data_IF_456989988040
#
_entry.id   IF_456989988040
#
_cell.length_a   1.000
_cell.length_b   1.000
_cell.length_c   1.000
_cell.angle_alpha   90.00
_cell.angle_beta   90.00
_cell.angle_gamma   90.00
#
_symmetry.space_group_name_H-M   'P 1'
#
loop_
_entity.id
_entity.type
_entity.pdbx_description
1 polymer ?
#
# COMPACT_ATOMS: atom_id res chain seq x y z
N UNK A 1 -11.84 -2.66 40.73
CA UNK A 1 -10.23 -3.42 40.70
C UNK A 1 -11.12 -4.51 39.52
N UNK A 2 -11.01 -4.29 38.00
CA UNK A 2 -11.52 -5.00 37.13
C UNK A 2 -11.09 -6.28 37.06
N UNK A 3 -11.77 -7.32 37.41
CA UNK A 3 -12.18 -8.81 37.20
C UNK A 3 -12.27 -9.02 35.99
N UNK A 4 -11.42 -8.34 34.62
CA UNK A 4 -11.35 -8.93 33.40
C UNK A 4 -9.79 -9.46 33.53
N UNK A 5 -9.59 -9.99 32.53
CA UNK A 5 -8.52 -10.66 32.14
C UNK A 5 -7.53 -9.42 31.07
N UNK A 6 -6.50 -9.33 32.00
CA UNK A 6 -5.87 -8.24 30.58
C UNK A 6 -4.22 -8.80 30.73
N UNK A 7 -4.04 -7.91 29.42
CA UNK A 7 -2.44 -8.53 29.05
C UNK A 7 -1.90 -7.77 29.31
N UNK A 8 -0.73 -7.75 30.10
CA UNK A 8 0.61 -6.13 30.45
C UNK A 8 1.75 -7.09 30.20
N UNK A 9 2.00 -6.30 29.12
CA UNK A 9 3.56 -6.37 28.52
C UNK A 9 3.24 -7.56 27.69
N UNK A 10 2.59 -7.56 26.65
CA UNK A 10 2.54 -8.64 25.52
C UNK A 10 3.50 -8.14 24.55
N UNK A 11 4.29 -9.19 24.11
CA UNK A 11 5.31 -9.50 23.02
C UNK A 11 5.45 -10.27 22.12
N UNK A 12 5.74 -10.24 20.64
CA UNK A 12 5.71 -10.76 19.58
C UNK A 12 7.23 -11.21 18.93
N UNK A 13 7.38 -12.57 19.29
CA UNK A 13 8.62 -12.89 18.68
C UNK A 13 8.91 -13.23 17.47
N UNK A 14 9.66 -12.89 17.03
CA UNK A 14 10.15 -13.12 15.31
C UNK A 14 11.62 -13.76 15.36
N UNK A 15 12.12 -15.08 14.53
CA UNK A 15 13.45 -14.99 14.29
C UNK A 15 14.32 -14.02 14.39
N UNK A 16 13.74 -12.72 14.06
CA UNK A 16 14.67 -11.82 13.81
C UNK A 16 14.90 -10.87 15.01
N UNK A 17 13.73 -10.78 16.35
CA UNK A 17 14.30 -10.34 17.42
C UNK A 17 12.87 -10.14 18.27
N UNK A 18 12.71 -9.44 19.34
CA UNK A 18 11.40 -9.64 19.72
C UNK A 18 10.89 -8.11 19.49
N UNK A 19 9.48 -7.95 19.68
CA UNK A 19 8.87 -6.34 19.83
C UNK A 19 7.71 -6.52 20.72
N UNK A 20 7.34 -5.47 21.31
CA UNK A 20 6.37 -4.91 22.05
C UNK A 20 5.33 -4.60 21.30
N UNK A 21 3.57 -4.78 21.40
CA UNK A 21 2.91 -4.32 21.09
C UNK A 21 2.99 -2.72 20.61
N UNK A 22 3.55 -2.19 21.09
CA UNK A 22 3.57 -0.55 21.37
C UNK A 22 4.53 -0.50 20.27
N UNK A 23 5.60 -0.65 20.29
CA UNK A 23 6.64 -1.02 18.99
C UNK A 23 6.14 -1.41 17.73
N UNK A 24 5.30 -2.48 17.63
CA UNK A 24 4.67 -2.78 16.08
C UNK A 24 3.22 -2.08 16.06
N UNK A 25 3.09 -1.39 16.75
CA UNK A 25 1.72 -0.51 16.31
C UNK A 25 2.92 0.85 15.84
N UNK A 26 3.83 1.40 16.35
CA UNK A 26 4.76 2.59 15.86
C UNK A 26 5.24 2.12 14.79
N UNK A 27 5.89 1.12 14.57
CA UNK A 27 6.20 0.74 13.17
C UNK A 27 5.23 1.11 12.12
N UNK A 28 4.20 0.38 11.83
CA UNK A 28 3.40 0.51 10.73
C UNK A 28 2.68 2.01 10.83
N UNK A 29 2.85 2.76 12.06
CA UNK A 29 2.46 4.11 11.90
C UNK A 29 3.48 4.89 11.34
N UNK A 30 4.97 4.36 11.02
CA UNK A 30 6.20 5.19 10.43
C UNK A 30 6.63 4.87 9.43
N UNK A 31 6.06 3.75 9.07
CA UNK A 31 6.85 3.91 7.51
C UNK A 31 5.80 4.72 6.79
N UNK A 32 6.64 4.51 5.51
CA UNK A 32 5.54 5.77 4.58
C UNK A 32 4.92 4.84 3.57
N UNK A 33 4.39 3.89 4.00
CA UNK A 33 3.18 3.15 3.28
C UNK A 33 1.96 2.94 3.87
N UNK A 34 0.72 3.18 3.44
CA UNK A 34 -0.71 3.07 3.89
C UNK A 34 -0.78 1.21 3.97
N UNK A 35 -0.67 0.41 4.66
CA UNK A 35 -1.32 -0.85 4.32
C UNK A 35 -2.47 -1.03 4.54
N UNK A 36 -3.01 -1.64 4.19
CA UNK A 36 -4.73 -2.01 4.04
C UNK A 36 -4.69 -3.94 3.98
N UNK A 37 -5.23 -4.73 4.79
CA UNK A 37 -5.06 -6.08 5.27
C UNK A 37 -6.33 -6.48 4.78
N UNK A 38 -6.93 -6.93 3.89
CA UNK A 38 -8.16 -8.04 3.18
C UNK A 38 -7.51 -9.38 3.86
N UNK A 39 -8.46 -10.07 4.53
CA UNK A 39 -8.08 -11.98 5.27
C UNK A 39 -8.61 -12.31 4.19
N UNK A 40 -8.24 -13.75 4.14
CA UNK A 40 -8.60 -14.90 3.41
C UNK A 40 -9.85 -15.36 3.13
N UNK A 41 -10.74 -14.91 4.15
CA UNK A 41 -12.40 -14.94 3.64
C UNK A 41 -13.05 -13.77 2.73
N UNK A 42 -12.52 -12.83 2.15
CA UNK A 42 -12.58 -11.60 1.24
C UNK A 42 -13.10 -10.03 2.50
N UNK A 43 -12.61 -10.33 4.02
CA UNK A 43 -13.44 -9.36 4.50
C UNK A 43 -11.84 -8.01 5.17
N UNK A 44 -12.31 -6.90 4.67
CA UNK A 44 -11.47 -5.88 5.43
C UNK A 44 -10.81 -6.23 7.17
N UNK A 45 -9.57 -6.71 6.84
CA UNK A 45 -9.48 -7.45 8.61
C UNK A 45 -8.65 -6.30 9.30
N UNK A 46 -7.82 -5.54 8.78
CA UNK A 46 -7.02 -4.15 9.48
C UNK A 46 -6.12 -3.40 8.57
N UNK A 47 -5.70 -2.23 9.35
CA UNK A 47 -5.03 -1.14 8.26
C UNK A 47 -4.02 -0.64 9.58
N UNK A 48 -3.30 -0.11 8.99
CA UNK A 48 -2.50 1.03 9.70
C UNK A 48 -2.93 2.18 9.54
N UNK A 49 -2.93 2.72 10.96
CA UNK A 49 -3.30 4.06 11.22
C UNK A 49 -2.32 5.24 11.09
N UNK A 50 -2.02 5.90 10.07
CA UNK A 50 -1.03 6.62 10.00
C UNK A 50 -2.02 8.40 10.02
N UNK A 51 -1.50 9.23 10.35
CA UNK A 51 -2.68 10.46 10.29
C UNK A 51 -2.83 10.87 9.23
N UNK A 52 -2.18 10.95 7.91
CA UNK A 52 -1.52 11.47 6.42
C UNK A 52 -1.95 11.01 5.38
N UNK A 53 -2.97 10.00 5.42
CA UNK A 53 -2.63 8.95 4.68
C UNK A 53 -4.10 9.14 3.40
N UNK A 54 -3.45 8.92 2.05
CA UNK A 54 -4.35 9.35 0.84
C UNK A 54 -5.93 8.57 1.29
N UNK A 55 -5.74 7.51 1.64
CA UNK A 55 -7.04 6.41 1.79
C UNK A 55 -6.97 6.48 3.28
N UNK A 56 -8.27 7.30 3.42
CA UNK A 56 -8.72 7.61 5.42
C UNK A 56 -9.50 6.07 5.34
N UNK A 57 -9.54 5.88 6.69
CA UNK A 57 -10.30 4.30 7.02
C UNK A 57 -10.67 4.14 8.07
N UNK A 58 -11.81 3.63 8.35
CA UNK A 58 -12.51 4.11 9.39
C UNK A 58 -12.94 2.56 10.57
N UNK A 59 -12.58 2.59 11.83
CA UNK A 59 -12.93 1.24 12.82
C UNK A 59 -14.23 0.60 12.00
N UNK A 60 -15.56 1.48 11.61
CA UNK A 60 -16.36 0.72 11.19
C UNK A 60 -16.48 0.14 9.56
N UNK A 61 -15.31 -0.06 8.86
CA UNK A 61 -14.86 -0.64 8.16
C UNK A 61 -14.30 -2.33 8.77
N UNK A 62 -13.84 -2.65 9.64
CA UNK A 62 -12.86 -3.71 10.10
C UNK A 62 -14.35 -5.02 9.67
N UNK A 63 -14.19 -6.01 9.34
CA UNK A 63 -14.75 -7.22 9.37
C UNK A 63 -15.88 -7.02 8.43
N UNK A 64 -16.23 -6.22 7.61
CA UNK A 64 -16.90 -5.85 6.71
C UNK A 64 -16.52 -6.27 5.31
N UNK A 65 -17.28 -7.02 4.23
CA UNK A 65 -17.36 -7.81 3.17
C UNK A 65 -16.49 -6.38 2.67
N UNK A 66 -15.75 -6.50 0.95
CA UNK A 66 -15.53 -5.59 -0.18
C UNK A 66 -16.90 -5.37 -0.90
N UNK A 67 -17.75 -6.02 -0.93
CA UNK A 67 -19.23 -5.50 -1.38
C UNK A 67 -19.48 -4.13 -0.44
N UNK A 68 -19.35 -3.98 1.11
CA UNK A 68 -19.79 -3.16 2.00
C UNK A 68 -19.11 -1.70 2.14
N UNK A 69 -17.94 -1.85 1.39
CA UNK A 69 -16.96 -1.06 1.56
C UNK A 69 -16.18 -0.56 0.13
N UNK A 70 -16.71 -1.13 -0.68
CA UNK A 70 -16.13 -0.71 -2.02
C UNK A 70 -17.73 -0.47 -2.79
N UNK A 71 -17.70 0.19 -4.14
CA UNK A 71 -18.80 0.41 -5.28
C UNK A 71 -19.01 -0.88 -6.28
N UNK A 72 -20.09 -1.08 -6.10
CA UNK A 72 -20.61 -2.24 -6.68
C UNK A 72 -20.15 -2.59 -8.24
N UNK A 73 -19.38 -1.24 -8.97
CA UNK A 73 -19.15 -1.17 -10.28
C UNK A 73 -17.63 -1.70 -10.23
N UNK A 74 -17.12 -1.44 -9.32
CA UNK A 74 -15.66 -1.98 -9.18
C UNK A 74 -15.32 -3.69 -8.76
N UNK A 75 -16.51 -3.91 -7.90
CA UNK A 75 -16.29 -5.23 -7.42
C UNK A 75 -15.98 -6.58 -8.43
N UNK A 76 -16.18 -6.93 -9.53
CA UNK A 76 -15.90 -7.95 -10.40
C UNK A 76 -14.73 -7.10 -10.50
N UNK A 77 -13.45 -6.06 -10.54
CA UNK A 77 -12.63 -6.19 -10.87
C UNK A 77 -11.67 -6.91 -9.68
N UNK A 78 -11.78 -6.32 -8.72
CA UNK A 78 -11.57 -6.75 -6.99
C UNK A 78 -11.35 -8.28 -7.06
N UNK A 79 -12.45 -9.03 -7.35
CA UNK A 79 -13.11 -10.37 -7.05
C UNK A 79 -11.68 -10.59 -8.19
N UNK A 80 -11.60 -10.65 -9.81
CA UNK A 80 -10.67 -10.93 -10.14
C UNK A 80 -9.14 -11.21 -9.83
N UNK A 81 -8.83 -10.07 -9.63
CA UNK A 81 -7.37 -10.04 -8.56
C UNK A 81 -7.36 -10.56 -7.68
N UNK A 82 -8.32 -11.13 -6.78
CA UNK A 82 -8.19 -11.61 -5.81
C UNK A 82 -8.07 -13.07 -5.69
N UNK A 83 -9.24 -13.69 -6.37
CA UNK A 83 -9.18 -14.46 -7.14
C UNK A 83 -7.94 -15.46 -8.14
N UNK A 84 -6.94 -14.26 -8.76
CA UNK A 84 -5.83 -14.70 -9.35
C UNK A 84 -4.67 -14.54 -8.18
N UNK A 85 -4.71 -14.32 -6.80
CA UNK A 85 -3.66 -14.16 -5.93
C UNK A 85 -4.25 -15.93 -5.52
N UNK A 86 -5.52 -16.13 -4.89
CA UNK A 86 -5.89 -17.41 -4.16
C UNK A 86 -5.69 -18.41 -5.41
N UNK A 87 -5.84 -18.24 -5.96
CA UNK A 87 -5.07 -19.54 -7.31
C UNK A 87 -3.57 -19.28 -7.63
N UNK A 88 -3.15 -18.71 -7.01
CA UNK A 88 -1.60 -18.99 -7.15
C UNK A 88 -0.71 -18.67 -8.40
N UNK A 89 -1.86 -17.87 -9.54
CA UNK A 89 -1.63 -16.98 -10.96
C UNK A 89 -0.76 -16.00 -10.70
N UNK A 90 -1.03 -15.60 -10.23
CA UNK A 90 -0.07 -13.83 -9.33
C UNK A 90 0.48 -13.27 -7.99
N UNK A 91 1.22 -12.79 -7.73
CA UNK A 91 2.05 -12.75 -6.25
C UNK A 91 1.60 -10.73 -5.84
N UNK A 92 1.36 -10.32 -6.90
CA UNK A 92 1.86 -8.98 -7.15
C UNK A 92 1.05 -7.85 -8.00
N UNK A 93 0.09 -7.14 -7.93
CA UNK A 93 -0.05 -6.18 -8.80
C UNK A 93 0.11 -5.17 -8.68
N UNK A 94 0.88 -4.32 -9.16
CA UNK A 94 1.16 -2.57 -8.95
C UNK A 94 0.71 -1.73 -10.06
N UNK A 95 0.06 -0.53 -9.57
CA UNK A 95 -1.16 0.66 -10.02
C UNK A 95 -0.56 1.40 -9.68
N UNK A 96 0.38 2.37 -11.01
CA UNK A 96 0.67 3.81 -10.58
C UNK A 96 -0.29 4.96 -10.94
N UNK A 97 -1.17 5.85 -10.27
CA UNK A 97 -2.17 6.57 -10.35
C UNK A 97 -1.86 7.91 -10.06
N UNK A 98 -2.81 8.85 -10.29
CA UNK A 98 -2.54 10.31 -10.01
C UNK A 98 -3.75 10.90 -9.61
N UNK A 99 -3.61 11.14 -7.96
CA UNK A 99 -4.78 11.45 -7.41
C UNK A 99 -4.84 12.79 -6.70
N UNK A 100 -5.73 13.91 -6.52
CA UNK A 100 -5.26 14.77 -5.89
C UNK A 100 -4.12 15.86 -6.88
N UNK A 101 -3.45 15.55 -7.67
CA UNK A 101 -2.53 16.18 -8.18
C UNK A 101 -0.80 15.38 -7.40
N UNK A 102 -1.15 14.22 -6.70
CA UNK A 102 -0.28 13.69 -6.52
C UNK A 102 0.27 11.99 -7.00
N UNK A 103 1.49 12.06 -7.08
CA UNK A 103 1.69 10.32 -7.39
C UNK A 103 1.53 9.75 -6.92
N UNK A 104 0.52 8.45 -6.69
CA UNK A 104 0.30 7.46 -5.96
C UNK A 104 0.79 6.21 -6.38
N UNK A 105 1.79 5.38 -5.85
CA UNK A 105 1.58 3.70 -6.26
C UNK A 105 1.24 2.89 -5.11
N UNK A 106 -0.39 2.02 -5.99
CA UNK A 106 -0.59 0.88 -4.99
C UNK A 106 -0.29 0.10 -5.53
N UNK A 107 0.29 -0.92 -4.78
CA UNK A 107 0.65 -2.34 -5.05
C UNK A 107 -0.21 -3.53 -4.15
N UNK A 108 -0.95 -4.39 -4.58
CA UNK A 108 -1.88 -5.35 -4.30
C UNK A 108 -0.51 -6.72 -4.06
N UNK A 109 -0.76 -7.48 -2.54
CA UNK A 109 0.22 -8.62 -2.41
C UNK A 109 -0.33 -9.79 -2.45
N UNK A 110 -0.71 -10.88 -2.76
CA UNK A 110 -0.98 -11.92 -1.92
C UNK A 110 -0.20 -12.39 -0.73
N UNK A 111 -0.47 -11.98 0.24
CA UNK A 111 0.13 -12.57 1.43
C UNK A 111 0.04 -14.21 1.56
N UNK A 112 1.28 -14.68 1.57
CA UNK A 112 1.44 -16.21 2.33
C UNK A 112 2.01 -16.48 3.12
N UNK A 113 2.03 -17.28 3.80
CA UNK A 113 3.10 -17.75 4.91
C UNK A 113 4.17 -18.94 3.79
N UNK A 114 5.37 -18.98 4.92
CA UNK A 114 6.18 -20.37 4.82
C UNK A 114 6.01 -21.45 3.59
N UNK A 115 4.56 -22.04 4.09
CA UNK A 115 4.03 -22.98 3.04
C UNK A 115 3.41 -22.33 2.11
N UNK A 116 3.43 -21.35 1.80
CA UNK A 116 2.61 -21.04 0.90
C UNK A 116 1.17 -20.93 0.44
N UNK A 117 0.83 -21.12 1.67
CA UNK A 117 -1.20 -20.79 2.21
C UNK A 117 -1.62 -19.26 1.97
N UNK A 118 -2.72 -18.66 0.93
CA UNK A 118 -3.15 -17.79 1.23
C UNK A 118 -3.50 -17.25 2.68
N UNK A 119 -2.90 -16.50 3.41
CA UNK A 119 -3.95 -15.86 4.59
C UNK A 119 -4.14 -14.43 4.01
N UNK A 120 -4.08 -13.32 2.74
CA UNK A 120 -5.09 -12.60 2.58
C UNK A 120 -4.39 -11.48 1.31
N UNK A 121 -5.05 -10.52 0.98
CA UNK A 121 -4.18 -9.66 0.08
C UNK A 121 -4.08 -8.30 0.83
N UNK A 122 -2.68 -7.81 1.10
CA UNK A 122 -2.48 -6.84 1.39
C UNK A 122 -2.02 -6.13 0.32
N UNK A 123 -2.81 -4.44 0.57
CA UNK A 123 -2.43 -3.59 -0.17
C UNK A 123 -1.64 -2.41 0.39
N UNK A 124 -0.75 -1.70 -0.50
CA UNK A 124 0.31 -1.09 0.28
C UNK A 124 0.36 0.26 -0.93
N UNK A 125 0.44 1.35 -0.22
CA UNK A 125 0.27 2.65 -0.98
C UNK A 125 1.42 3.55 -0.49
N UNK A 126 1.66 3.84 -1.55
CA UNK A 126 2.67 5.31 -1.31
C UNK A 126 2.51 6.39 -2.02
N UNK A 127 2.74 7.28 -1.27
CA UNK A 127 3.16 8.92 -2.25
C UNK A 127 4.15 9.03 -2.68
N UNK A 128 4.77 8.54 -3.72
CA UNK A 128 6.02 8.90 -4.59
C UNK A 128 6.53 10.19 -4.68
N UNK A 129 6.07 11.18 -4.49
CA UNK A 129 6.39 12.93 -4.80
C UNK A 129 7.27 12.47 -4.66
N UNK A 130 7.98 12.43 -2.89
CA UNK A 130 9.03 12.74 -2.48
C UNK A 130 10.49 11.92 -2.68
N UNK A 131 10.11 10.84 -3.46
CA UNK A 131 11.21 10.03 -3.87
C UNK A 131 11.22 10.45 -5.25
N UNK A 132 10.26 11.31 -6.15
CA UNK A 132 10.39 11.99 -7.53
C UNK A 132 11.37 13.05 -7.04
N UNK A 133 10.99 13.87 -5.70
CA UNK A 133 12.33 14.87 -5.92
C UNK A 133 12.96 14.61 -5.40
N UNK A 134 13.01 13.41 -4.56
CA UNK A 134 14.90 13.21 -4.30
C UNK A 134 15.40 12.43 -5.65
N UNK A 135 14.53 11.80 -6.51
CA UNK A 135 15.81 11.90 -7.96
C UNK A 135 15.70 13.12 -8.66
N UNK A 136 14.91 13.70 -8.93
CA UNK A 136 15.43 14.97 -9.91
C UNK A 136 16.28 16.32 -9.22
N UNK A 137 16.71 16.39 -7.73
CA UNK A 137 17.08 16.62 -7.37
C UNK A 137 18.87 16.22 -6.81
N UNK A 138 18.80 15.33 -8.06
CA UNK A 138 19.96 14.00 -7.90
C UNK A 138 20.72 13.91 -6.63
N UNK A 139 19.46 13.18 -5.34
CA UNK A 139 20.01 12.70 -4.70
C UNK A 139 20.41 11.19 -3.86
N UNK A 140 20.36 10.45 -4.85
CA UNK A 140 20.57 9.31 -5.44
C UNK A 140 22.46 9.24 -5.53
N UNK A 141 22.95 10.03 -6.63
CA UNK A 141 24.09 11.19 -6.73
C UNK A 141 24.76 11.26 -5.63
N UNK A 142 24.06 11.88 -4.89
CA UNK A 142 24.94 12.73 -3.58
C UNK A 142 25.55 12.03 -2.28
N UNK A 143 25.30 10.42 -2.74
CA UNK A 143 25.93 9.81 -1.64
C UNK A 143 27.30 8.53 -2.18
N UNK A 144 27.03 8.60 -3.52
CA UNK A 144 27.80 7.63 -4.02
C UNK A 144 29.07 7.69 -3.68
N UNK A 145 29.65 8.67 -3.86
CA UNK A 145 31.08 9.48 -3.65
C UNK A 145 31.87 9.61 -4.93
N UNK A 146 31.15 9.26 -5.87
CA UNK A 146 31.74 9.74 -7.58
C UNK A 146 30.96 11.60 -7.34
N UNK A 147 32.14 12.10 -7.08
CA UNK A 147 32.07 13.61 -7.68
C UNK A 147 32.30 13.49 -9.23
N UNK A 148 31.17 14.43 -9.50
CA UNK A 148 31.13 14.37 -10.97
C UNK A 148 30.56 15.62 -11.10
N UNK A 149 31.39 17.07 -11.05
CA UNK A 149 31.44 18.52 -11.37
C UNK A 149 29.89 18.71 -12.12
N UNK A 150 29.41 20.34 -11.62
CA UNK A 150 28.01 20.50 -12.49
C UNK A 150 28.33 21.06 -13.92
N UNK A 151 27.46 20.22 -14.68
CA UNK A 151 27.70 20.27 -16.06
C UNK A 151 26.43 21.39 -16.35
N UNK A 152 26.87 22.78 -16.62
CA UNK A 152 25.80 23.48 -17.53
C UNK A 152 24.98 22.56 -18.35
N UNK A 153 23.69 22.82 -18.62
CA UNK A 153 22.47 23.03 -20.18
C UNK A 153 23.12 22.84 -21.41
N UNK A 154 22.00 22.73 -22.32
CA UNK A 154 20.66 22.55 -22.21
C UNK A 154 20.36 21.23 -23.27
N UNK A 155 19.19 20.87 -23.50
CA UNK A 155 18.61 20.18 -24.89
C UNK A 155 18.86 18.56 -24.62
N UNK A 156 18.06 17.66 -24.62
CA UNK A 156 17.96 16.24 -25.45
C UNK A 156 16.29 16.17 -25.76
N UNK A 157 15.84 16.61 -26.84
CA UNK A 157 14.57 15.78 -27.05
C UNK A 157 15.08 14.30 -27.52
N UNK A 158 13.96 13.49 -27.04
CA UNK A 158 14.17 12.24 -27.81
C UNK A 158 12.57 11.20 -27.03
N UNK A 159 11.59 10.96 -27.86
CA UNK A 159 11.28 9.62 -28.06
C UNK A 159 9.80 9.44 -27.02
N UNK A 160 8.99 9.18 -27.90
CA UNK A 160 7.26 9.24 -27.30
C UNK A 160 7.54 7.33 -26.93
N UNK A 161 7.08 6.98 -25.89
CA UNK A 161 6.77 5.45 -25.36
C UNK A 161 5.74 5.31 -25.32
N UNK A 162 4.83 4.68 -25.90
CA UNK A 162 3.54 4.03 -26.42
C UNK A 162 2.87 4.12 -25.00
N UNK A 163 1.83 4.46 -24.91
CA UNK A 163 0.64 4.98 -23.16
C UNK A 163 0.01 3.21 -23.18
N UNK A 164 0.15 2.65 -22.04
CA UNK A 164 -1.04 1.40 -21.91
C UNK A 164 -2.25 2.31 -21.70
N UNK A 165 -3.16 1.81 -22.95
CA UNK A 165 -4.44 2.59 -23.07
C UNK A 165 -5.30 1.23 -22.08
N UNK A 166 -5.80 2.25 -20.96
CA UNK A 166 -6.74 1.56 -19.88
C UNK A 166 -8.34 2.29 -20.16
N UNK A 167 -9.16 1.54 -19.74
CA UNK A 167 -10.68 1.94 -20.11
C UNK A 167 -10.85 3.43 -19.79
N UNK A 168 -11.38 4.33 -20.21
CA UNK A 168 -11.94 5.71 -20.46
C UNK A 168 -12.35 5.99 -18.78
N UNK A 169 -13.03 5.10 -18.42
CA UNK A 169 -14.10 5.49 -17.42
C UNK A 169 -13.48 4.69 -16.19
N UNK A 170 -12.17 4.57 -15.26
CA UNK A 170 -12.29 4.36 -13.88
C UNK A 170 -11.99 5.86 -13.27
N UNK A 171 -13.34 6.34 -12.69
CA UNK A 171 -13.09 6.80 -11.39
C UNK A 171 -12.18 6.61 -10.35
N UNK A 172 -10.97 7.20 -10.39
CA UNK A 172 -10.32 6.28 -9.03
C UNK A 172 -10.55 7.43 -8.19
N UNK A 173 -11.56 8.05 -8.29
CA UNK A 173 -12.14 8.56 -6.89
C UNK A 173 -12.89 7.08 -5.76
N UNK A 174 -12.07 6.24 -5.48
CA UNK A 174 -12.59 5.42 -4.86
C UNK A 174 -12.17 5.73 -3.39
N UNK A 175 -12.67 7.13 -2.74
CA UNK A 175 -12.48 7.32 -1.60
C UNK A 175 -13.28 6.81 -0.91
N UNK A 176 -12.90 5.25 -0.36
CA UNK A 176 -13.78 4.40 0.72
C UNK A 176 -13.65 5.70 2.22
N UNK A 177 -14.42 6.47 2.37
CA UNK A 177 -15.08 6.91 3.40
C UNK A 177 -15.71 8.14 2.68
N UNK A 178 -17.05 8.56 2.40
CA UNK A 178 -17.70 9.93 2.55
C UNK A 178 -19.27 9.52 2.99
N UNK A 179 -19.30 9.41 4.26
CA UNK A 179 -20.15 9.74 5.03
C UNK A 179 -20.03 9.86 6.35
#
# INVERSE_FOLDING_TARGET
MSDEPFMKDAHVTFPSGTLTLTELQQLFKTIPFELDLVDANDRFGWYSDQPDRNHVRSQDQIGKTLAEVHPAQILPAIKSVIDSFKAGKRDSLTIPSTQKGHKIVTTYYALRDDDSHYLGTLECTINADKIIAMFENGAFDAISGASSKPANHPDATTSASVKPQMPDNIDTTTGASQK
#
